data_IF_145954304497
#
_entry.id   IF_145954304497
#
_cell.length_a   1.000
_cell.length_b   1.000
_cell.length_c   1.000
_cell.angle_alpha   90.00
_cell.angle_beta   90.00
_cell.angle_gamma   90.00
#
_symmetry.space_group_name_H-M   'P 1'
#
loop_
_entity.id
_entity.type
_entity.pdbx_description
1 polymer ?
#
# COMPACT_ATOMS: atom_id res chain seq x y z
N UNK A 1 -75.04 -8.33 5.28
CA UNK A 1 -75.18 -7.61 6.98
C UNK A 1 -76.25 -8.27 7.62
N UNK A 2 -75.23 -8.57 9.17
CA UNK A 2 -74.79 -9.26 10.27
C UNK A 2 -74.92 -10.81 9.74
N UNK A 3 -74.11 -11.72 10.20
CA UNK A 3 -73.32 -12.12 11.63
C UNK A 3 -72.64 -13.30 11.16
N UNK A 4 -71.48 -13.38 11.14
CA UNK A 4 -70.51 -14.88 10.32
C UNK A 4 -69.60 -15.05 11.96
N UNK A 5 -70.29 -15.70 12.92
CA UNK A 5 -68.98 -15.94 14.00
C UNK A 5 -67.92 -16.31 13.60
N UNK A 6 -66.96 -15.67 14.17
CA UNK A 6 -65.22 -16.54 13.68
C UNK A 6 -65.23 -17.36 15.39
N UNK A 7 -66.12 -18.56 15.79
CA UNK A 7 -65.87 -19.51 16.75
C UNK A 7 -64.48 -19.67 17.21
N UNK A 8 -63.69 -19.64 17.87
CA UNK A 8 -62.41 -19.69 18.02
C UNK A 8 -62.28 -21.14 18.75
N UNK A 9 -62.03 -22.13 18.42
CA UNK A 9 -62.03 -23.53 19.14
C UNK A 9 -60.30 -23.72 19.72
N UNK A 10 -59.88 -23.46 20.80
CA UNK A 10 -58.85 -23.80 21.45
C UNK A 10 -58.26 -24.93 22.01
N UNK A 11 -58.97 -25.82 22.24
CA UNK A 11 -58.72 -27.58 22.56
C UNK A 11 -57.51 -28.09 22.38
N UNK A 12 -56.41 -27.82 21.66
CA UNK A 12 -55.56 -28.32 20.99
C UNK A 12 -54.49 -27.62 20.68
N UNK A 13 -54.40 -26.54 21.31
CA UNK A 13 -52.78 -25.34 20.49
C UNK A 13 -52.84 -25.19 19.24
N UNK A 14 -54.00 -25.61 18.41
CA UNK A 14 -53.85 -25.33 17.06
C UNK A 14 -55.54 -24.89 16.86
N UNK A 15 -55.25 -23.34 16.26
CA UNK A 15 -56.27 -22.48 16.26
C UNK A 15 -57.01 -23.04 14.67
N UNK A 16 -58.05 -23.42 14.83
CA UNK A 16 -58.98 -24.08 13.66
C UNK A 16 -60.22 -23.06 13.46
N UNK A 17 -60.53 -22.08 12.42
CA UNK A 17 -61.05 -21.44 11.41
C UNK A 17 -61.96 -22.28 10.14
N UNK A 18 -63.21 -22.08 10.62
CA UNK A 18 -63.97 -22.95 9.93
C UNK A 18 -64.76 -21.66 8.60
N UNK A 19 -64.29 -21.39 7.54
CA UNK A 19 -64.33 -20.44 6.70
C UNK A 19 -65.39 -21.26 5.34
N UNK A 20 -66.45 -20.42 4.84
CA UNK A 20 -67.38 -20.90 4.23
C UNK A 20 -66.54 -21.50 2.59
N UNK A 21 -67.00 -22.33 2.14
CA UNK A 21 -66.67 -22.85 0.95
C UNK A 21 -66.32 -21.61 -0.73
N UNK A 22 -66.96 -21.69 -0.48
CA UNK A 22 -67.07 -20.07 -1.29
C UNK A 22 -66.05 -18.82 -1.57
N UNK A 23 -65.63 -18.58 -0.04
CA UNK A 23 -64.42 -17.60 0.33
C UNK A 23 -62.78 -18.27 0.20
N UNK A 24 -63.16 -19.79 0.48
CA UNK A 24 -62.03 -20.58 0.30
C UNK A 24 -61.59 -20.50 -1.16
N UNK A 25 -62.88 -20.75 -1.96
CA UNK A 25 -62.39 -20.72 -3.26
C UNK A 25 -61.65 -19.41 -4.04
N UNK A 26 -62.31 -18.12 -3.38
CA UNK A 26 -61.86 -17.13 -3.72
C UNK A 26 -60.67 -16.65 -3.50
N UNK A 27 -60.03 -17.18 -2.13
CA UNK A 27 -58.80 -16.62 -1.54
C UNK A 27 -57.56 -17.96 -2.47
N UNK A 28 -57.38 -19.15 -2.79
CA UNK A 28 -57.30 -19.86 -3.81
C UNK A 28 -57.15 -18.99 -4.90
N UNK A 29 -58.64 -18.56 -6.02
CA UNK A 29 -57.83 -17.48 -7.17
C UNK A 29 -57.08 -16.67 -6.95
N UNK A 30 -56.69 -15.95 -5.75
CA UNK A 30 -55.70 -14.67 -5.16
C UNK A 30 -53.93 -15.31 -4.82
N UNK A 31 -54.14 -16.43 -5.02
CA UNK A 31 -52.81 -17.51 -4.25
C UNK A 31 -51.81 -17.18 -5.54
N UNK A 32 -51.91 -16.95 -6.63
CA UNK A 32 -51.10 -17.17 -7.75
C UNK A 32 -50.93 -15.92 -8.21
N UNK A 33 -50.38 -14.67 -7.59
CA UNK A 33 -49.32 -13.62 -7.68
C UNK A 33 -48.26 -14.04 -6.64
N UNK A 34 -47.68 -14.73 -6.45
CA UNK A 34 -46.10 -14.81 -5.25
C UNK A 34 -44.94 -13.79 -6.50
N UNK A 35 -45.42 -12.14 -6.80
CA UNK A 35 -44.50 -11.56 -6.78
C UNK A 35 -43.43 -11.19 -5.74
N UNK A 36 -42.61 -11.87 -6.00
CA UNK A 36 -41.70 -11.87 -4.78
C UNK A 36 -41.80 -10.20 -4.72
N UNK A 37 -41.95 -9.17 -3.94
CA UNK A 37 -41.43 -7.98 -3.73
C UNK A 37 -39.92 -7.68 -3.06
N UNK A 38 -39.40 -8.03 -3.83
CA UNK A 38 -37.51 -7.68 -3.96
C UNK A 38 -37.60 -6.19 -3.45
N UNK A 39 -37.40 -5.95 -2.45
CA UNK A 39 -36.78 -4.34 -1.74
C UNK A 39 -35.21 -4.27 -1.45
N UNK A 40 -35.11 -3.75 -2.77
CA UNK A 40 -33.22 -3.91 -2.90
C UNK A 40 -32.82 -2.59 -1.56
N UNK A 41 -32.82 -2.34 -0.53
CA UNK A 41 -33.02 -1.26 0.27
C UNK A 41 -31.37 -1.60 -0.07
N UNK A 42 -30.97 0.35 -0.37
CA UNK A 42 -29.33 0.20 -0.70
C UNK A 42 -29.13 0.61 1.04
N UNK A 43 -28.33 -0.42 1.68
CA UNK A 43 -27.44 -0.16 2.41
C UNK A 43 -26.78 0.91 2.78
N UNK A 44 -26.00 1.16 2.19
CA UNK A 44 -25.30 2.53 1.50
C UNK A 44 -26.00 3.77 2.13
N UNK A 45 -27.37 3.99 2.63
CA UNK A 45 -28.47 5.06 2.96
C UNK A 45 -29.13 5.02 4.29
N UNK A 46 -28.89 3.65 5.01
CA UNK A 46 -29.40 3.42 5.79
C UNK A 46 -28.39 3.98 7.19
N UNK A 47 -28.89 4.15 8.52
CA UNK A 47 -28.42 5.37 9.46
C UNK A 47 -27.10 3.93 9.86
N UNK A 48 -27.44 2.69 9.44
CA UNK A 48 -26.32 1.45 9.63
C UNK A 48 -24.92 1.81 8.81
N UNK A 49 -25.55 1.87 7.67
CA UNK A 49 -24.44 2.48 6.70
C UNK A 49 -23.12 3.52 6.60
N UNK A 50 -24.50 4.66 7.07
CA UNK A 50 -23.86 6.18 7.56
C UNK A 50 -22.47 5.96 8.81
N UNK A 51 -23.05 4.91 9.55
CA UNK A 51 -22.43 4.69 10.52
C UNK A 51 -20.98 3.78 9.76
N UNK A 52 -20.93 3.22 9.35
CA UNK A 52 -20.13 2.38 8.85
C UNK A 52 -19.32 2.91 8.14
N UNK A 53 -19.65 3.96 7.40
CA UNK A 53 -18.91 4.95 6.65
C UNK A 53 -17.68 5.85 6.95
N UNK A 54 -18.84 6.29 8.45
CA UNK A 54 -18.06 7.28 9.11
C UNK A 54 -16.92 6.82 10.11
N UNK A 55 -17.42 5.50 10.81
CA UNK A 55 -16.41 4.44 10.94
C UNK A 55 -15.18 4.25 10.66
N UNK A 56 -15.01 3.67 9.41
CA UNK A 56 -14.20 3.80 7.99
C UNK A 56 -12.80 4.64 7.98
N UNK A 57 -14.07 6.09 7.73
CA UNK A 57 -13.43 7.43 7.61
C UNK A 57 -13.17 7.97 9.01
N UNK A 58 -13.00 7.23 10.14
CA UNK A 58 -12.33 7.85 11.46
C UNK A 58 -11.42 6.76 11.59
N UNK A 59 -11.01 5.33 11.25
CA UNK A 59 -10.25 4.38 10.98
C UNK A 59 -9.06 4.66 10.09
N UNK A 60 -9.52 5.67 9.10
CA UNK A 60 -8.60 5.59 8.33
C UNK A 60 -7.87 7.15 8.63
N UNK A 61 -8.37 7.96 9.62
CA UNK A 61 -8.10 9.27 9.73
C UNK A 61 -7.21 9.13 11.07
N UNK A 62 -7.45 8.13 11.81
CA UNK A 62 -6.56 7.89 12.78
C UNK A 62 -5.14 6.57 12.07
N UNK A 63 -5.54 5.82 11.06
CA UNK A 63 -4.32 5.12 10.45
C UNK A 63 -3.27 6.31 9.72
N UNK A 64 -4.29 7.53 9.54
CA UNK A 64 -3.25 8.08 8.71
C UNK A 64 -2.20 8.90 9.67
N UNK A 65 -2.51 9.46 10.96
CA UNK A 65 -2.12 9.99 11.89
C UNK A 65 -1.10 9.46 12.59
N UNK A 66 -1.62 8.42 12.72
CA UNK A 66 -0.23 7.20 12.84
C UNK A 66 1.05 7.34 12.06
N UNK A 67 0.44 6.63 10.79
CA UNK A 67 2.05 6.57 9.48
C UNK A 67 2.65 8.35 9.54
N UNK A 68 1.70 9.57 10.10
CA UNK A 68 2.51 10.11 9.83
C UNK A 68 3.43 10.69 11.57
N UNK A 69 2.92 10.17 12.45
CA UNK A 69 3.48 10.48 13.63
C UNK A 69 5.25 9.30 13.44
N UNK A 70 4.54 8.27 13.12
CA UNK A 70 5.98 7.13 12.75
C UNK A 70 7.03 7.77 11.50
N UNK A 71 6.35 8.99 10.51
CA UNK A 71 7.87 9.12 9.73
C UNK A 71 7.87 10.11 10.43
N UNK A 72 7.61 10.79 11.16
CA UNK A 72 7.97 11.89 11.88
C UNK A 72 9.28 10.90 13.21
N UNK A 73 9.04 9.70 13.67
CA UNK A 73 10.02 9.20 14.62
C UNK A 73 11.07 8.91 13.91
N UNK A 74 11.00 7.88 12.65
CA UNK A 74 12.20 7.93 11.58
C UNK A 74 12.97 8.41 10.98
N UNK A 75 13.09 9.90 10.88
CA UNK A 75 12.98 11.33 10.49
C UNK A 75 14.01 12.19 11.42
N UNK A 76 14.20 11.51 13.08
CA UNK A 76 14.80 12.16 14.02
C UNK A 76 16.37 12.50 13.61
N UNK A 77 16.87 13.48 13.89
CA UNK A 77 18.20 13.81 13.63
C UNK A 77 19.35 12.65 14.64
N UNK A 78 19.88 11.75 14.02
CA UNK A 78 20.66 10.79 14.44
C UNK A 78 19.57 9.58 14.19
N UNK A 79 18.83 8.88 13.92
CA UNK A 79 18.46 7.95 13.66
C UNK A 79 18.93 6.73 12.80
N UNK A 80 18.73 5.77 12.56
CA UNK A 80 19.80 4.94 11.58
C UNK A 80 19.20 5.26 10.56
N UNK A 81 18.07 5.77 10.14
CA UNK A 81 16.99 6.45 8.56
C UNK A 81 17.98 7.30 8.36
N UNK A 82 18.41 8.40 8.84
CA UNK A 82 19.12 9.73 9.05
C UNK A 82 20.72 9.16 8.65
N UNK A 83 20.79 8.62 9.85
CA UNK A 83 22.51 8.10 9.19
C UNK A 83 22.68 7.13 8.08
N UNK A 84 21.82 6.26 7.74
CA UNK A 84 22.03 5.15 6.59
C UNK A 84 22.07 6.31 5.08
N UNK A 85 21.02 6.98 5.34
CA UNK A 85 20.85 7.91 4.05
C UNK A 85 22.26 8.85 4.14
N UNK A 86 22.52 9.40 5.10
CA UNK A 86 23.78 10.89 4.92
C UNK A 86 25.16 9.93 4.44
N UNK A 87 25.39 8.51 5.09
CA UNK A 87 26.16 7.43 4.38
C UNK A 87 26.36 7.12 2.67
N UNK A 88 24.76 6.30 2.60
CA UNK A 88 24.27 6.73 1.22
C UNK A 88 24.76 7.62 -0.21
N UNK A 89 24.17 8.83 0.88
CA UNK A 89 24.42 10.16 -0.09
C UNK A 89 26.01 10.39 -0.39
N UNK A 90 27.29 10.22 1.01
CA UNK A 90 28.84 10.39 0.55
C UNK A 90 29.06 9.64 -0.75
N UNK A 91 28.36 8.40 -0.76
CA UNK A 91 28.92 7.54 -1.67
C UNK A 91 28.72 8.09 -2.95
N UNK A 92 27.19 8.61 -3.30
CA UNK A 92 26.57 9.24 -4.89
C UNK A 92 27.51 10.07 -4.86
N UNK A 93 28.03 10.92 -3.82
CA UNK A 93 29.11 12.09 -4.12
C UNK A 93 30.48 11.91 -4.42
N UNK A 94 30.78 11.02 -3.70
CA UNK A 94 32.20 10.27 -4.17
C UNK A 94 32.29 9.95 -5.63
N UNK A 95 31.08 8.83 -5.87
CA UNK A 95 31.27 8.78 -7.31
C UNK A 95 31.00 9.63 -8.10
N UNK A 96 29.83 10.57 -8.27
CA UNK A 96 29.86 11.59 -8.96
C UNK A 96 30.98 13.18 -9.08
N UNK A 97 32.39 12.80 -8.45
CA UNK A 97 33.02 13.30 -8.45
C UNK A 97 34.15 12.86 -9.85
N UNK A 98 34.03 11.79 -10.11
CA UNK A 98 34.67 10.98 -10.61
C UNK A 98 34.26 11.43 -12.20
N UNK A 99 35.21 12.29 -13.07
CA UNK A 99 34.74 12.75 -14.75
C UNK A 99 34.04 11.33 -15.33
N UNK A 100 34.94 10.12 -15.28
CA UNK A 100 34.55 8.81 -16.33
C UNK A 100 33.05 9.01 -16.14
N UNK A 101 32.26 9.23 -14.89
CA UNK A 101 30.70 8.65 -14.46
C UNK A 101 30.24 10.36 -15.16
N UNK A 102 30.64 11.63 -15.51
CA UNK A 102 29.69 12.73 -16.14
C UNK A 102 28.68 11.93 -17.08
N UNK A 103 28.38 11.03 -17.49
CA UNK A 103 27.47 10.34 -18.67
C UNK A 103 26.15 10.02 -17.55
N UNK A 104 26.58 9.96 -15.99
CA UNK A 104 25.23 9.18 -15.93
C UNK A 104 25.05 10.48 -14.14
N UNK A 105 25.50 11.45 -14.44
CA UNK A 105 24.99 12.41 -13.27
C UNK A 105 24.34 12.76 -13.53
N UNK A 106 23.21 12.95 -14.33
CA UNK A 106 21.87 13.22 -15.49
C UNK A 106 21.26 12.43 -15.75
N UNK A 107 19.54 12.72 -15.86
CA UNK A 107 18.52 11.68 -16.38
C UNK A 107 19.47 11.29 -17.92
N UNK A 108 19.62 10.33 -18.14
CA UNK A 108 19.95 9.75 -19.63
C UNK A 108 18.80 10.42 -20.76
N UNK A 109 17.41 10.69 -20.64
CA UNK A 109 16.58 10.90 -21.31
C UNK A 109 16.97 12.73 -21.67
N UNK A 110 17.62 13.63 -20.74
CA UNK A 110 18.07 14.98 -21.07
C UNK A 110 19.07 14.21 -22.67
N UNK A 111 19.56 13.34 -22.75
CA UNK A 111 20.48 13.05 -23.84
C UNK A 111 20.00 12.80 -24.71
N UNK A 112 19.46 11.53 -24.60
CA UNK A 112 18.67 10.73 -25.50
C UNK A 112 17.43 11.32 -26.20
N UNK A 113 16.79 11.81 -25.48
CA UNK A 113 15.21 12.41 -25.74
C UNK A 113 14.19 11.73 -25.66
N UNK A 114 13.30 11.42 -26.52
CA UNK A 114 11.89 11.11 -26.37
C UNK A 114 12.25 9.38 -27.20
N UNK A 115 13.44 9.09 -27.47
CA UNK A 115 13.31 7.81 -27.77
C UNK A 115 13.85 6.90 -26.59
N UNK A 116 14.59 7.53 -26.05
CA UNK A 116 14.78 6.11 -24.57
C UNK A 116 13.71 6.35 -23.74
N UNK A 117 12.54 6.44 -23.79
CA UNK A 117 11.43 6.76 -23.17
C UNK A 117 10.83 5.26 -24.01
N UNK A 118 10.89 4.90 -24.96
CA UNK A 118 10.81 4.15 -26.17
C UNK A 118 11.03 2.67 -25.54
N UNK A 119 12.18 3.01 -24.79
CA UNK A 119 13.07 1.43 -24.14
C UNK A 119 12.80 1.17 -22.96
N UNK A 120 13.31 2.55 -22.25
CA UNK A 120 13.79 2.41 -20.79
C UNK A 120 12.13 3.19 -20.05
N UNK A 121 11.32 2.71 -19.28
CA UNK A 121 10.17 3.49 -18.82
C UNK A 121 10.50 4.64 -17.65
N UNK A 122 9.70 5.62 -17.55
CA UNK A 122 10.09 6.70 -16.28
C UNK A 122 10.11 6.81 -15.42
N UNK A 123 9.61 6.20 -14.82
CA UNK A 123 8.94 5.38 -13.40
C UNK A 123 10.68 4.10 -13.10
N UNK A 124 11.40 3.79 -14.16
CA UNK A 124 12.05 2.40 -14.02
C UNK A 124 13.70 4.14 -13.86
N UNK A 125 13.31 5.10 -14.89
CA UNK A 125 14.87 5.82 -15.23
C UNK A 125 15.63 6.29 -14.22
N UNK A 126 16.77 6.28 -13.96
CA UNK A 126 17.60 6.45 -12.81
C UNK A 126 18.80 6.87 -12.93
N UNK A 127 19.28 8.01 -12.63
CA UNK A 127 20.65 8.86 -12.52
C UNK A 127 21.14 9.22 -10.96
N UNK A 128 22.28 9.57 -10.97
CA UNK A 128 23.13 9.70 -9.86
C UNK A 128 22.65 11.32 -8.86
N UNK A 129 22.02 12.00 -10.15
CA UNK A 129 22.22 13.62 -9.70
C UNK A 129 20.02 12.97 -8.64
N UNK A 130 19.77 12.14 -9.61
CA UNK A 130 17.77 11.48 -8.75
C UNK A 130 18.13 10.76 -7.54
N UNK A 131 19.56 10.43 -7.28
CA UNK A 131 19.79 9.03 -6.20
C UNK A 131 20.07 9.90 -4.96
N UNK A 132 21.31 11.03 -5.34
CA UNK A 132 21.53 12.10 -4.43
C UNK A 132 20.39 12.80 -3.84
N UNK A 133 19.51 13.16 -4.49
CA UNK A 133 18.16 14.05 -4.26
C UNK A 133 17.45 12.58 -3.17
N UNK A 134 16.83 11.40 -3.83
CA UNK A 134 16.17 10.60 -2.81
C UNK A 134 16.94 10.02 -1.42
N UNK A 135 18.32 10.03 -1.34
CA UNK A 135 18.96 10.45 -0.42
C UNK A 135 19.30 11.58 0.41
N UNK A 136 19.08 12.33 0.14
CA UNK A 136 19.11 13.31 0.56
C UNK A 136 17.82 13.73 1.21
N UNK A 137 16.48 13.14 1.08
CA UNK A 137 15.19 12.83 1.27
C UNK A 137 14.52 11.79 2.40
N UNK A 138 16.21 11.31 2.95
CA UNK A 138 16.09 10.20 3.80
C UNK A 138 14.92 9.18 2.98
N UNK A 139 14.85 9.04 1.87
CA UNK A 139 14.37 8.36 0.75
C UNK A 139 14.44 6.73 0.81
N UNK A 140 15.42 6.50 1.10
CA UNK A 140 16.37 5.18 1.14
C UNK A 140 15.95 4.32 2.05
N UNK A 141 14.89 3.21 2.41
CA UNK A 141 14.52 2.56 3.59
C UNK A 141 15.09 1.08 3.81
N UNK A 142 16.43 1.00 2.99
CA UNK A 142 17.10 0.05 3.07
C UNK A 142 18.90 0.10 2.11
N UNK A 143 19.43 -0.39 2.39
CA UNK A 143 20.77 -0.47 1.49
C UNK A 143 20.88 -1.30 0.18
N UNK A 144 19.78 -2.02 0.70
CA UNK A 144 19.41 -2.65 -0.58
C UNK A 144 18.09 -1.95 -1.81
N UNK A 145 17.78 -1.49 -1.49
CA UNK A 145 16.95 -0.45 -2.44
C UNK A 145 18.03 0.76 -2.79
N UNK A 146 19.01 0.84 -2.25
CA UNK A 146 19.93 2.08 -3.30
C UNK A 146 20.76 0.86 -3.95
N UNK A 147 21.19 0.23 -3.53
CA UNK A 147 22.01 -1.25 -4.46
C UNK A 147 21.27 -1.31 -5.47
N UNK A 148 19.66 -1.41 -6.03
CA UNK A 148 18.65 -1.51 -6.95
C UNK A 148 18.99 -0.26 -7.84
N UNK A 149 18.85 0.90 -7.36
CA UNK A 149 19.12 2.26 -8.20
C UNK A 149 20.26 2.24 -8.91
N UNK A 150 21.37 1.75 -7.84
CA UNK A 150 22.80 1.48 -8.92
C UNK A 150 22.73 0.52 -10.10
N UNK A 151 22.32 -0.23 -9.84
CA UNK A 151 21.85 -1.44 -11.24
C UNK A 151 21.24 -1.42 -11.55
N UNK A 152 19.61 -0.55 -11.68
CA UNK A 152 19.15 0.27 -12.50
C UNK A 152 19.75 0.97 -13.55
N UNK A 153 20.89 1.62 -12.91
CA UNK A 153 21.48 2.53 -14.02
C UNK A 153 22.14 1.87 -14.65
N UNK A 154 22.81 1.03 -14.74
CA UNK A 154 23.38 -0.20 -15.74
C UNK A 154 22.49 -0.81 -16.35
N UNK A 155 21.54 -1.56 -15.91
CA UNK A 155 20.37 -2.29 -16.96
C UNK A 155 19.92 -1.42 -17.75
N UNK A 156 19.78 0.00 -17.58
CA UNK A 156 19.08 0.19 -18.74
C UNK A 156 20.16 1.08 -19.58
N UNK A 157 21.28 1.57 -19.48
CA UNK A 157 22.73 1.75 -19.80
C UNK A 157 22.17 0.78 -21.20
N UNK A 158 22.61 -0.61 -20.68
CA UNK A 158 22.90 -2.20 -21.33
C UNK A 158 21.37 -2.00 -22.16
N UNK A 159 20.20 -2.19 -21.48
CA UNK A 159 18.93 -2.24 -22.57
C UNK A 159 18.57 -0.81 -23.66
N UNK A 160 18.88 0.20 -23.27
CA UNK A 160 19.01 1.10 -24.24
C UNK A 160 20.13 1.24 -25.48
N UNK A 161 21.51 0.92 -24.87
CA UNK A 161 22.22 0.67 -25.83
C UNK A 161 22.73 -0.66 -26.72
N UNK A 162 21.88 -1.54 -26.07
CA UNK A 162 21.35 -2.89 -27.21
C UNK A 162 20.52 -2.70 -27.60
N UNK A 163 19.58 -2.05 -27.36
CA UNK A 163 18.42 -1.35 -28.96
C UNK A 163 18.97 -0.44 -29.87
N UNK A 164 19.95 0.12 -29.77
CA UNK A 164 20.35 1.06 -30.23
C UNK A 164 21.71 0.25 -30.94
N UNK A 165 21.36 -1.02 -31.54
CA UNK A 165 22.92 -1.75 -31.93
C UNK A 165 24.23 -1.24 -31.29
N UNK A 166 24.40 -1.30 -30.01
CA UNK A 166 25.78 -0.63 -29.31
C UNK A 166 26.79 0.08 -29.51
N UNK A 167 26.05 1.42 -30.03
CA UNK A 167 26.87 1.95 -30.91
C UNK A 167 28.12 3.11 -29.41
N UNK A 168 27.54 2.79 -28.10
CA UNK A 168 27.99 3.77 -27.29
C UNK A 168 28.54 2.39 -26.45
N UNK A 169 29.07 1.35 -26.85
CA UNK A 169 29.78 0.16 -25.86
C UNK A 169 30.87 0.51 -24.87
N UNK A 170 31.18 1.78 -25.11
CA UNK A 170 32.42 2.32 -24.50
C UNK A 170 31.46 3.26 -23.04
N UNK A 171 30.45 3.53 -23.21
CA UNK A 171 28.75 4.33 -21.78
C UNK A 171 28.67 2.94 -21.42
N UNK A 172 28.45 1.72 -21.44
CA UNK A 172 28.03 0.28 -21.47
C UNK A 172 29.05 0.17 -20.23
N UNK A 173 30.85 0.00 -20.48
CA UNK A 173 31.69 -0.36 -20.20
C UNK A 173 31.65 0.73 -18.70
N UNK A 174 31.77 2.02 -19.08
CA UNK A 174 31.83 2.76 -17.94
C UNK A 174 30.72 2.55 -16.99
N UNK A 175 29.33 1.96 -17.15
CA UNK A 175 28.21 1.65 -16.41
C UNK A 175 28.46 0.75 -15.69
N UNK A 176 29.30 -0.36 -15.54
CA UNK A 176 29.49 -1.22 -14.97
C UNK A 176 30.64 -1.13 -14.38
N UNK A 177 31.57 -0.20 -14.48
CA UNK A 177 33.05 0.12 -13.53
C UNK A 177 32.46 1.31 -12.83
N UNK A 178 30.95 2.18 -12.76
CA UNK A 178 30.63 2.66 -12.19
C UNK A 178 29.48 2.28 -10.65
N UNK A 179 28.80 0.87 -11.49
CA UNK A 179 28.62 -0.15 -10.30
C UNK A 179 29.19 -0.79 -9.29
N UNK A 180 30.72 -0.99 -10.12
CA UNK A 180 31.68 -1.54 -9.50
C UNK A 180 32.44 -0.85 -8.24
N UNK A 181 33.09 0.74 -8.73
CA UNK A 181 33.00 1.65 -7.90
C UNK A 181 32.40 2.03 -6.56
N UNK A 182 30.73 2.37 -7.23
CA UNK A 182 29.82 2.40 -6.03
C UNK A 182 29.55 1.26 -5.02
N UNK A 183 29.98 -0.05 -5.77
CA UNK A 183 29.74 -1.47 -4.75
C UNK A 183 30.81 -1.50 -3.99
N UNK A 184 32.09 -0.91 -4.51
CA UNK A 184 33.48 -0.80 -3.83
C UNK A 184 33.55 0.21 -2.32
N UNK A 185 32.71 1.73 -2.98
CA UNK A 185 32.48 2.65 -1.68
C UNK A 185 31.33 2.04 -0.64
N UNK A 186 30.40 1.08 -1.30
CA UNK A 186 29.44 0.66 0.50
C UNK A 186 30.38 -0.25 1.02
N UNK A 187 30.95 -1.09 0.08
CA UNK A 187 32.11 -2.34 1.19
C UNK A 187 32.47 -1.51 1.75
N UNK A 188 33.50 -0.42 1.84
CA UNK A 188 34.02 -0.01 3.14
C UNK A 188 33.51 0.24 4.22
N UNK A 189 32.13 0.63 4.42
CA UNK A 189 31.31 0.72 5.04
C UNK A 189 30.49 -0.44 5.45
N UNK A 190 30.73 -1.80 5.22
CA UNK A 190 29.69 -2.52 5.07
C UNK A 190 29.29 -3.04 6.32
N UNK A 191 29.58 -2.93 7.58
CA UNK A 191 29.56 -3.10 8.62
C UNK A 191 28.23 -2.29 9.17
N UNK A 192 28.54 -0.55 9.41
CA UNK A 192 27.91 0.60 9.53
C UNK A 192 26.85 0.65 8.85
N UNK A 193 26.45 -0.21 7.41
CA UNK A 193 25.13 -0.39 6.53
C UNK A 193 24.48 -1.87 7.50
N UNK A 194 25.53 -2.63 7.46
CA UNK A 194 24.79 -3.73 8.26
C UNK A 194 23.72 -3.87 9.27
N UNK A 195 25.03 -2.75 10.45
CA UNK A 195 24.29 -2.38 11.92
C UNK A 195 22.84 -1.47 11.78
N UNK A 196 22.91 -0.38 10.81
CA UNK A 196 21.94 0.11 10.20
C UNK A 196 20.74 -0.28 9.85
N UNK A 197 20.65 -1.28 8.69
CA UNK A 197 19.31 -1.91 8.11
C UNK A 197 19.27 -2.82 9.11
N UNK A 198 20.20 -3.54 9.93
CA UNK A 198 19.69 -4.21 11.29
C UNK A 198 18.56 -3.62 12.42
N UNK A 199 18.94 -2.54 12.52
CA UNK A 199 18.30 -1.65 13.37
C UNK A 199 16.75 -1.09 13.00
N UNK A 200 16.87 -0.78 11.32
CA UNK A 200 15.75 -0.11 10.76
C UNK A 200 14.19 -1.45 10.81
N UNK A 201 15.36 -2.39 10.57
CA UNK A 201 14.38 -3.49 10.48
C UNK A 201 13.11 -3.74 11.72
N UNK A 202 14.41 -4.60 13.18
CA UNK A 202 13.74 -4.13 13.81
C UNK A 202 12.41 -2.84 14.62
N UNK A 203 12.27 -1.99 14.05
CA UNK A 203 11.89 -0.67 14.34
C UNK A 203 10.75 -1.21 13.66
N UNK A 204 10.66 -1.47 12.51
CA UNK A 204 9.67 -2.00 11.28
C UNK A 204 9.04 -3.25 12.04
N UNK A 205 9.48 -4.23 12.73
CA UNK A 205 9.38 -5.26 13.31
C UNK A 205 7.75 -4.87 14.71
N UNK A 206 8.87 -4.37 15.38
CA UNK A 206 7.95 -3.63 16.70
C UNK A 206 6.45 -2.63 16.36
N UNK A 207 6.73 -2.22 14.90
CA UNK A 207 5.66 -1.43 14.50
C UNK A 207 4.16 -2.67 13.88
N UNK A 208 4.89 -4.09 13.63
CA UNK A 208 3.97 -4.68 13.17
C UNK A 208 3.13 -5.72 14.07
N UNK A 209 3.71 -5.96 15.57
CA UNK A 209 3.58 -6.40 16.24
C UNK A 209 2.16 -5.87 17.47
N UNK A 210 2.80 -4.20 17.27
CA UNK A 210 1.90 -3.45 17.95
C UNK A 210 0.72 -3.06 16.96
N UNK A 211 0.82 -2.97 15.74
CA UNK A 211 -0.51 -3.13 14.71
C UNK A 211 -1.78 -4.51 14.61
N UNK A 212 -0.97 -5.72 15.16
CA UNK A 212 -1.64 -6.83 15.34
C UNK A 212 -2.39 -7.37 17.01
N UNK A 213 -1.61 -6.41 17.99
CA UNK A 213 -2.44 -6.81 19.41
C UNK A 213 -4.38 -6.56 18.70
N UNK A 214 -5.14 -8.06 19.10
CA UNK A 214 -6.46 -7.68 19.29
C UNK A 214 -6.96 -6.61 20.34
N UNK A 215 -7.84 -5.81 19.14
CA UNK A 215 -8.63 -5.09 19.98
C UNK A 215 -9.23 -5.52 21.20
N UNK A 216 -8.87 -5.00 22.31
CA UNK A 216 -9.86 -4.98 24.05
C UNK A 216 -10.84 -5.05 23.64
N UNK A 217 -11.45 -5.94 24.17
CA UNK A 217 -13.29 -6.76 24.08
C UNK A 217 -13.55 -5.50 25.00
N UNK A 218 -14.68 -4.56 24.26
CA UNK A 218 -15.68 -3.49 25.24
C UNK A 218 -16.14 -4.46 26.40
N UNK A 219 -15.75 -3.26 27.25
CA UNK A 219 -15.78 -3.92 28.85
C UNK A 219 -17.75 -5.03 28.70
N UNK A 220 -17.41 -5.74 29.55
CA UNK A 220 -18.17 -6.60 29.76
C UNK A 220 -18.65 -5.51 31.39
N UNK A 221 -19.99 -4.82 31.48
CA UNK A 221 -20.26 -4.09 32.69
C UNK A 221 -20.55 -4.86 33.62
N UNK A 222 -19.88 -5.44 34.79
CA UNK A 222 -20.37 -5.81 35.44
C UNK A 222 -20.88 -5.38 36.53
N UNK A 223 -22.04 -5.85 36.75
CA UNK A 223 -23.41 -4.89 37.63
C UNK A 223 -22.74 -5.03 38.68
N UNK A 224 -23.54 -4.18 39.92
CA UNK A 224 -23.87 -4.15 41.18
C UNK A 224 -25.33 -3.98 41.76
N UNK A 225 -26.22 -4.40 42.66
CA UNK A 225 -27.10 -4.34 43.62
C UNK A 225 -27.94 -3.76 43.49
#
# INVERSE_FOLDING_TARGET
YRDGTVKQDHSNGKLRVLIDRDKLEEIKKNEVQEGKLKFVMDLTKTKEGAKEKEEAAFRASVNRTDRKQQARYGRKAGSALVKLNQLLRKVVEEVSKQRDFEAFLRPAAERAGQYYFRVVKPEEAMDLMTMGKKAKADGYKSSAAFRQDLETIRHNCDKFNRACQNRNSDLVLLAHQLLDEATRLLDVHKQAIYDFDAELRDDQAVVGDAASRPSRPAGATGGSA
#
